data_IF_482714027779
#
_entry.id   IF_482714027779
#
_cell.length_a   1.000
_cell.length_b   1.000
_cell.length_c   1.000
_cell.angle_alpha   90.00
_cell.angle_beta   90.00
_cell.angle_gamma   90.00
#
_symmetry.space_group_name_H-M   'P 1'
#
loop_
_entity.id
_entity.type
_entity.pdbx_description
1 polymer ?
#
# COMPACT_ATOMS: atom_id res chain seq x y z
N UNK A 1 31.09 -3.84 -12.45
CA UNK A 1 32.12 -3.15 -11.50
C UNK A 1 31.71 -2.11 -10.19
N UNK A 2 31.94 -2.70 -8.75
CA UNK A 2 31.60 -1.46 -7.79
C UNK A 2 32.32 -0.93 -6.97
N UNK A 3 31.53 0.29 -6.59
CA UNK A 3 32.27 1.63 -6.62
C UNK A 3 33.04 1.36 -5.03
N UNK A 4 34.53 1.06 -4.65
CA UNK A 4 34.67 1.14 -3.27
C UNK A 4 35.18 2.18 -2.57
N UNK A 5 34.16 3.54 -3.04
CA UNK A 5 34.94 5.01 -2.63
C UNK A 5 34.01 4.84 -1.26
N UNK A 6 34.39 5.60 -0.10
CA UNK A 6 33.76 6.22 0.96
C UNK A 6 32.71 7.31 1.26
N UNK A 7 33.58 8.10 0.72
CA UNK A 7 32.81 9.36 0.40
C UNK A 7 31.78 9.47 -0.75
N UNK A 8 30.70 10.15 -0.97
CA UNK A 8 29.66 10.11 -2.51
C UNK A 8 28.93 8.41 -2.92
N UNK A 9 29.30 7.63 -2.26
CA UNK A 9 29.69 6.35 -3.01
C UNK A 9 27.28 6.30 -2.90
N UNK A 10 27.51 6.55 -4.52
CA UNK A 10 25.72 6.56 -4.62
C UNK A 10 25.69 5.49 -5.43
N UNK A 11 26.56 4.12 -5.95
CA UNK A 11 26.15 2.69 -5.93
C UNK A 11 25.81 2.06 -4.52
N UNK A 12 26.33 2.39 -3.87
CA UNK A 12 25.64 1.50 -2.37
C UNK A 12 24.45 2.13 -1.80
N UNK A 13 23.98 3.55 -1.84
CA UNK A 13 23.25 4.51 -1.75
C UNK A 13 21.85 3.42 -3.02
N UNK A 14 21.88 3.61 -3.64
CA UNK A 14 20.98 2.88 -4.60
C UNK A 14 20.24 1.61 -4.42
N UNK A 15 21.62 0.76 -4.00
CA UNK A 15 21.62 -0.60 -3.28
C UNK A 15 21.06 -1.05 -2.13
N UNK A 16 20.97 0.01 -1.48
CA UNK A 16 20.15 0.41 -0.12
C UNK A 16 18.41 1.08 -0.54
N UNK A 17 18.17 2.01 -1.24
CA UNK A 17 17.04 2.44 -1.72
C UNK A 17 16.15 1.37 -2.48
N UNK A 18 17.15 0.23 -3.36
CA UNK A 18 16.38 -0.54 -4.30
C UNK A 18 15.93 -1.64 -3.16
N UNK A 19 16.42 -1.88 -2.09
CA UNK A 19 16.10 -2.77 -0.61
C UNK A 19 14.69 -2.35 -0.01
N UNK A 20 14.82 -1.00 0.10
CA UNK A 20 13.69 -0.14 0.59
C UNK A 20 12.44 -0.12 -0.28
N UNK A 21 12.52 0.43 -1.64
CA UNK A 21 12.04 0.10 -3.12
C UNK A 21 10.87 -1.35 -2.94
N UNK A 22 11.45 -2.40 -3.01
CA UNK A 22 10.91 -3.65 -3.01
C UNK A 22 10.29 -3.97 -1.96
N UNK A 23 10.36 -3.64 -0.44
CA UNK A 23 9.60 -3.92 0.67
C UNK A 23 8.37 -3.12 0.47
N UNK A 24 8.23 -1.71 0.22
CA UNK A 24 7.33 -1.22 -0.21
C UNK A 24 6.65 -1.43 -1.20
N UNK A 25 6.96 -1.93 -1.99
CA UNK A 25 6.29 -2.85 -3.32
C UNK A 25 5.34 -3.87 -3.06
N UNK A 26 6.46 -5.19 -2.21
CA UNK A 26 5.47 -6.18 -1.56
C UNK A 26 4.02 -5.93 -0.77
N UNK A 27 4.59 -4.72 0.36
CA UNK A 27 3.20 -3.78 0.86
C UNK A 27 2.57 -3.40 0.19
N UNK A 28 2.53 -2.56 -0.54
CA UNK A 28 1.54 -2.08 -1.76
C UNK A 28 0.61 -3.27 -2.26
N UNK A 29 1.07 -4.35 -2.74
CA UNK A 29 0.75 -5.63 -3.85
C UNK A 29 -0.20 -6.34 -2.50
N UNK A 30 0.15 -6.67 -1.84
CA UNK A 30 -0.48 -7.10 -0.63
C UNK A 30 -1.28 -6.23 -0.04
N UNK A 31 -1.34 -5.30 0.68
CA UNK A 31 -2.50 -4.87 0.11
C UNK A 31 -3.81 -4.51 -0.74
N UNK A 32 -3.38 -4.68 -1.81
CA UNK A 32 -4.20 -4.23 -3.09
C UNK A 32 -4.63 -5.99 -3.45
N UNK A 33 -4.06 -6.71 -3.47
CA UNK A 33 -4.90 -8.19 -2.84
C UNK A 33 -5.69 -8.18 -2.45
N UNK A 34 -5.59 -7.88 -1.10
CA UNK A 34 -6.91 -7.85 -0.06
C UNK A 34 -7.76 -6.84 -0.13
N UNK A 35 -7.75 -5.93 -0.37
CA UNK A 35 -8.76 -5.35 -1.00
C UNK A 35 -9.68 -5.03 -2.06
N UNK A 36 -10.49 -5.61 -1.76
CA UNK A 36 -11.28 -6.97 -3.33
C UNK A 36 -12.47 -5.87 -3.16
N UNK A 37 -11.95 -4.32 -3.33
CA UNK A 37 -13.54 -3.39 -3.95
C UNK A 37 -12.06 -2.12 -5.10
N UNK A 38 -13.12 -1.18 -5.25
CA UNK A 38 -12.72 -0.27 -6.32
C UNK A 38 -12.81 0.97 -5.58
N UNK A 39 -12.08 1.86 -5.59
CA UNK A 39 -11.63 3.20 -4.86
C UNK A 39 -10.76 4.15 -5.04
N UNK A 40 -11.10 5.00 -6.26
CA UNK A 40 -10.05 5.99 -5.96
C UNK A 40 -9.13 5.39 -7.25
N UNK A 41 -7.68 5.53 -7.17
CA UNK A 41 -6.52 5.56 -7.44
C UNK A 41 -6.85 3.60 -7.70
N UNK A 42 -7.12 3.29 -6.52
CA UNK A 42 -7.30 1.40 -6.48
C UNK A 42 -8.35 1.10 -7.18
N UNK A 43 -8.33 0.14 -8.60
CA UNK A 43 -9.17 0.22 -9.39
C UNK A 43 -8.54 -1.86 -9.75
N UNK A 44 -9.89 -2.84 -9.68
CA UNK A 44 -9.63 -3.95 -10.20
C UNK A 44 -10.73 -4.28 -10.79
N UNK A 45 -10.50 -4.75 -11.99
CA UNK A 45 -11.62 -5.47 -12.89
C UNK A 45 -12.43 -6.58 -12.34
N UNK A 46 -11.91 -7.34 -11.18
CA UNK A 46 -12.66 -8.85 -10.73
C UNK A 46 -13.32 -7.84 -9.20
N UNK A 47 -13.42 -6.98 -9.48
CA UNK A 47 -14.11 -5.75 -8.01
C UNK A 47 -14.36 -4.24 -8.65
N UNK A 48 -15.16 -4.52 -9.63
CA UNK A 48 -15.42 -2.90 -9.92
C UNK A 48 -15.86 -2.08 -9.54
N UNK A 49 -16.42 -2.26 -8.66
CA UNK A 49 -17.31 -1.53 -7.54
C UNK A 49 -16.91 -1.06 -6.05
N UNK A 50 -17.51 0.01 -5.62
CA UNK A 50 -17.40 0.74 -4.58
C UNK A 50 -17.99 -0.33 -3.51
N UNK A 51 -17.34 -0.82 -2.29
CA UNK A 51 -17.80 -1.61 -1.07
C UNK A 51 -17.99 -1.13 0.34
N UNK A 52 -18.61 -0.48 0.63
CA UNK A 52 -18.02 0.64 1.82
C UNK A 52 -18.44 -0.22 3.08
N UNK A 53 -19.59 -1.13 2.99
CA UNK A 53 -20.11 -2.58 4.26
C UNK A 53 -18.77 -3.35 4.43
N UNK A 54 -17.88 -3.59 3.43
CA UNK A 54 -16.87 -4.02 3.80
C UNK A 54 -14.76 -3.23 4.22
N UNK A 55 -15.18 -2.27 2.99
CA UNK A 55 -13.73 -1.56 3.00
C UNK A 55 -13.96 -0.20 3.48
N UNK A 56 -15.22 0.63 3.77
CA UNK A 56 -14.72 1.49 4.66
C UNK A 56 -13.80 1.93 5.82
N UNK A 57 -12.52 1.26 5.69
CA UNK A 57 -11.40 1.35 6.73
C UNK A 57 -10.03 1.46 5.54
N UNK A 58 -9.31 1.81 6.65
CA UNK A 58 -8.01 2.21 6.66
C UNK A 58 -6.97 0.60 6.19
N UNK A 59 -6.41 0.23 4.95
CA UNK A 59 -5.36 -1.39 5.48
C UNK A 59 -4.19 -0.76 5.93
N UNK A 60 -3.67 -1.29 6.66
CA UNK A 60 -2.54 -1.11 7.56
C UNK A 60 -1.96 -2.56 7.51
N UNK A 61 -0.65 -2.64 7.08
CA UNK A 61 0.58 -3.72 6.93
C UNK A 61 1.72 -3.61 7.72
N UNK A 62 1.93 -4.71 8.70
CA UNK A 62 2.86 -4.63 9.43
C UNK A 62 3.50 -5.89 9.22
N UNK A 63 5.14 -5.62 8.96
CA UNK A 63 6.18 -6.62 8.62
C UNK A 63 6.06 -7.61 10.22
N UNK A 64 6.02 -8.40 10.07
CA UNK A 64 6.15 -9.35 11.48
C UNK A 64 7.06 -10.54 11.42
N UNK A 65 7.46 -11.08 12.24
CA UNK A 65 8.36 -12.56 11.93
C UNK A 65 8.19 -13.63 11.21
N UNK A 66 6.33 -13.32 11.18
CA UNK A 66 5.94 -15.25 10.34
C UNK A 66 5.32 -14.19 8.52
N UNK A 67 6.10 -12.65 8.39
CA UNK A 67 5.40 -12.34 6.99
C UNK A 67 4.52 -11.04 7.46
N UNK A 68 3.94 -10.29 6.05
CA UNK A 68 3.10 -9.10 6.21
C UNK A 68 1.71 -9.87 7.41
N UNK A 69 1.22 -8.96 8.18
CA UNK A 69 -0.13 -9.02 8.55
C UNK A 69 -0.60 -7.57 8.49
N UNK A 70 -1.80 -7.79 7.49
CA UNK A 70 -2.64 -7.47 7.29
C UNK A 70 -4.02 -6.68 8.17
N UNK A 71 -4.10 -5.79 9.06
CA UNK A 71 -4.82 -5.03 10.24
C UNK A 71 -5.61 -3.78 9.58
N UNK A 72 -6.36 -3.28 10.02
CA UNK A 72 -8.21 -2.67 9.56
C UNK A 72 -8.32 -1.24 10.64
N UNK A 73 -8.11 -0.22 9.73
CA UNK A 73 -8.45 1.16 11.33
C UNK A 73 -9.93 1.19 10.48
N UNK A 74 -10.90 1.54 11.21
CA UNK A 74 -12.11 1.77 10.72
C UNK A 74 -12.01 3.45 10.59
N UNK A 75 -12.38 4.02 9.18
CA UNK A 75 -12.45 5.42 8.79
C UNK A 75 -13.27 6.41 9.90
N UNK A 76 -12.61 7.40 10.52
CA UNK A 76 -13.99 8.29 11.33
C UNK A 76 -14.59 9.36 10.29
N UNK A 77 -15.74 8.91 10.40
CA UNK A 77 -16.89 9.96 9.27
C UNK A 77 -17.06 10.76 10.42
N UNK A 78 -17.28 12.33 10.00
CA UNK A 78 -17.68 13.06 11.01
C UNK A 78 -19.28 13.90 10.58
N UNK A 79 -18.82 14.68 9.43
CA UNK A 79 -20.33 15.75 8.63
C UNK A 79 -20.68 14.98 7.94
N UNK A 80 -19.59 14.86 7.11
CA UNK A 80 -20.07 14.48 5.37
C UNK A 80 -20.35 12.75 5.18
N UNK A 81 -21.19 12.08 5.05
CA UNK A 81 -21.34 11.15 4.98
C UNK A 81 -20.77 10.46 3.72
N UNK A 82 -20.47 8.66 3.49
CA UNK A 82 -20.15 8.64 2.20
C UNK A 82 -21.05 8.48 0.84
N UNK A 83 -20.72 9.09 0.30
CA UNK A 83 -21.67 9.05 -1.07
C UNK A 83 -21.20 8.66 -2.48
N UNK A 84 -21.47 8.60 -3.69
CA UNK A 84 -21.03 8.17 -4.61
C UNK A 84 -20.22 9.25 -5.65
N UNK A 85 -19.25 8.73 -5.60
CA UNK A 85 -18.74 10.03 -7.02
C UNK A 85 -18.97 9.79 -8.31
N UNK A 86 -19.67 10.99 -9.12
CA UNK A 86 -19.62 11.43 -10.24
C UNK A 86 -19.14 12.96 -10.79
N UNK A 87 -18.81 12.08 -11.85
CA UNK A 87 -17.75 13.23 -12.44
C UNK A 87 -18.33 13.89 -14.04
#
# INVERSE_FOLDING_TARGET
>A
KSSKRKAFNFELMEAMELGHQLSLSEVILFSALHRRESRGAHYREDFPVRADRYFLKHTLVFQTPKGPDIRYKPVKITRFQPEARVY
#
